data_IF_635211069444
#
_entry.id   IF_635211069444
#
_cell.length_a   1.000
_cell.length_b   1.000
_cell.length_c   1.000
_cell.angle_alpha   90.00
_cell.angle_beta   90.00
_cell.angle_gamma   90.00
#
_symmetry.space_group_name_H-M   'P 1'
#
loop_
_entity.id
_entity.type
_entity.pdbx_description
1 polymer ?
#
# COMPACT_ATOMS: atom_id res chain seq x y z
N UNK A 1 7.03 -11.22 -19.35
CA UNK A 1 5.98 -11.89 -18.46
C UNK A 1 4.57 -11.18 -18.06
N UNK A 2 3.32 -11.38 -18.59
CA UNK A 2 2.60 -9.75 -18.56
C UNK A 2 2.10 -9.77 -17.61
N UNK A 3 2.80 -9.11 -16.61
CA UNK A 3 2.17 -8.40 -15.31
C UNK A 3 1.14 -7.56 -15.87
N UNK A 4 -0.38 -7.99 -15.69
CA UNK A 4 -1.64 -7.68 -15.61
C UNK A 4 -1.91 -6.56 -13.99
N UNK A 5 -1.79 -5.65 -14.14
CA UNK A 5 -1.98 -5.40 -13.54
C UNK A 5 -3.01 -5.48 -11.93
N UNK A 6 -2.47 -5.70 -10.97
CA UNK A 6 -3.23 -6.91 -9.93
C UNK A 6 -3.75 -5.50 -9.08
N UNK A 7 -5.24 -6.30 -9.06
CA UNK A 7 -5.94 -5.53 -8.17
C UNK A 7 -6.01 -6.27 -6.67
N UNK A 8 -5.94 -5.94 -5.62
CA UNK A 8 -5.98 -6.58 -4.55
C UNK A 8 -7.77 -5.99 -3.69
N UNK A 9 -8.18 -6.60 -3.02
CA UNK A 9 -9.28 -6.70 -2.19
C UNK A 9 -9.39 -6.25 -1.25
N UNK A 10 -9.45 -4.79 -0.53
CA UNK A 10 -9.38 -4.47 0.96
C UNK A 10 -10.57 -3.62 1.69
N UNK A 11 -10.92 -4.62 2.92
CA UNK A 11 -12.36 -4.40 3.00
C UNK A 11 -12.25 -2.85 3.37
N UNK A 12 -11.75 -2.39 3.60
CA UNK A 12 -11.21 -0.38 3.80
C UNK A 12 -11.96 0.05 3.13
N UNK A 13 -10.83 0.15 1.85
CA UNK A 13 -10.67 1.00 0.96
C UNK A 13 -11.16 0.52 -0.71
N UNK A 14 -11.37 -0.74 -0.51
CA UNK A 14 -12.18 -1.64 -1.53
C UNK A 14 -11.28 -1.73 -2.18
N UNK A 15 -11.10 -1.33 -3.87
CA UNK A 15 -10.40 -2.19 -4.76
C UNK A 15 -8.54 -1.14 -4.60
N UNK A 16 -7.68 -1.72 -4.29
CA UNK A 16 -6.44 -1.32 -4.13
C UNK A 16 -5.98 -1.83 -5.53
N UNK A 17 -5.60 -0.60 -6.94
CA UNK A 17 -4.78 -0.50 -7.94
C UNK A 17 -3.05 -0.37 -7.66
N UNK A 18 -2.81 -1.38 -8.17
CA UNK A 18 -1.05 -1.41 -7.99
C UNK A 18 -1.10 -0.53 -9.64
N UNK A 19 -0.36 0.52 -9.92
CA UNK A 19 -0.32 1.51 -11.02
C UNK A 19 1.28 0.95 -11.75
N UNK A 20 2.47 0.17 -10.91
CA UNK A 20 3.69 0.59 -11.25
C UNK A 20 4.01 -1.48 -11.28
N UNK A 21 4.60 -1.74 -11.89
CA UNK A 21 4.98 -3.02 -11.42
C UNK A 21 6.16 -3.63 -10.82
N UNK A 22 6.81 -2.41 -10.55
CA UNK A 22 8.03 -2.46 -9.36
C UNK A 22 7.49 -2.41 -7.61
N UNK A 23 6.45 -1.78 -7.79
CA UNK A 23 5.29 -1.71 -6.54
C UNK A 23 5.01 -3.44 -6.39
N UNK A 24 4.32 -4.05 -7.43
CA UNK A 24 4.27 -5.45 -7.13
C UNK A 24 5.37 -6.49 -7.03
N UNK A 25 6.42 -6.17 -7.64
CA UNK A 25 7.50 -6.82 -6.98
C UNK A 25 7.97 -6.29 -5.83
N UNK A 26 8.25 -5.37 -5.38
CA UNK A 26 8.41 -4.89 -3.96
C UNK A 26 7.21 -5.97 -2.69
N UNK A 27 5.49 -5.43 -3.17
CA UNK A 27 4.75 -6.54 -2.67
C UNK A 27 4.79 -7.58 -2.13
N UNK A 28 5.73 -8.51 -3.53
CA UNK A 28 5.85 -10.17 -3.31
C UNK A 28 7.08 -10.23 -2.70
N UNK A 29 7.62 -9.20 -2.26
CA UNK A 29 9.27 -9.85 -1.92
C UNK A 29 8.79 -10.25 -0.52
N UNK A 30 9.95 -11.32 -0.11
CA UNK A 30 9.76 -11.80 1.14
C UNK A 30 10.17 -10.80 2.59
N UNK A 31 10.97 -9.87 2.15
CA UNK A 31 11.09 -9.04 3.49
C UNK A 31 9.60 -8.37 3.67
N UNK A 32 8.73 -7.67 2.70
CA UNK A 32 7.76 -7.14 2.43
C UNK A 32 6.49 -8.36 3.11
N UNK A 33 6.38 -9.15 2.53
CA UNK A 33 5.19 -10.78 2.44
C UNK A 33 5.36 -10.95 4.40
N UNK A 34 6.24 -10.72 4.90
CA UNK A 34 6.73 -10.86 6.45
C UNK A 34 5.51 -10.08 7.35
N UNK A 35 5.72 -8.68 6.72
CA UNK A 35 4.47 -8.01 7.25
C UNK A 35 3.09 -8.93 7.70
N UNK A 36 2.82 -9.29 7.04
CA UNK A 36 1.53 -10.07 7.14
C UNK A 36 0.78 -11.06 8.43
N UNK A 37 2.79 -10.98 9.17
CA UNK A 37 2.35 -12.19 10.34
C UNK A 37 3.01 -10.90 11.50
N UNK A 38 2.74 -9.45 11.03
CA UNK A 38 2.61 -8.76 12.57
C UNK A 38 1.86 -7.83 12.46
N UNK A 39 0.78 -7.85 13.82
CA UNK A 39 -0.02 -7.12 14.01
C UNK A 39 0.23 -5.83 13.90
N UNK A 40 -0.51 -4.90 13.48
CA UNK A 40 -0.75 -3.46 13.54
C UNK A 40 -0.83 -3.04 14.64
N UNK A 41 -1.54 -3.42 15.60
CA UNK A 41 -1.75 -2.60 16.67
C UNK A 41 -1.50 -3.86 18.18
N UNK A 42 -0.67 -4.39 18.09
CA UNK A 42 0.19 -6.02 18.92
C UNK A 42 -1.12 -6.11 19.67
N UNK A 43 -1.08 -6.17 20.85
CA UNK A 43 -1.90 -6.76 21.75
C UNK A 43 -3.29 -6.63 22.05
N UNK A 44 -3.61 -5.37 21.09
CA UNK A 44 -4.80 -4.42 21.50
C UNK A 44 -5.74 -5.49 21.04
N UNK A 45 -5.72 -6.71 20.22
CA UNK A 45 -6.49 -7.87 19.84
C UNK A 45 -7.26 -8.82 21.24
N UNK A 46 -6.44 -8.57 22.21
CA UNK A 46 -6.94 -9.08 23.51
C UNK A 46 -8.25 -8.57 24.61
N UNK A 47 -8.50 -7.26 23.83
CA UNK A 47 -9.41 -6.53 24.35
C UNK A 47 -10.07 -6.27 23.58
N UNK A 48 -9.81 -6.32 21.95
CA UNK A 48 -11.01 -6.06 21.05
C UNK A 48 -10.32 -6.51 19.64
N UNK A 49 -11.34 -8.83 19.90
CA UNK A 49 -11.01 -9.58 19.00
C UNK A 49 -11.27 -9.11 17.22
N UNK A 50 -11.65 -8.02 17.22
CA UNK A 50 -11.56 -7.73 15.49
C UNK A 50 -9.94 -6.78 15.06
N UNK A 51 -9.31 -6.76 15.57
CA UNK A 51 -8.15 -6.06 16.06
C UNK A 51 -7.29 -6.84 15.21
N UNK A 52 -7.39 -7.56 14.38
CA UNK A 52 -6.19 -8.41 13.62
C UNK A 52 -5.63 -7.95 12.47
N UNK A 53 -5.81 -6.93 12.09
CA UNK A 53 -5.19 -6.49 10.92
C UNK A 53 -3.66 -6.12 10.93
N UNK A 54 -3.15 -6.53 9.91
CA UNK A 54 -1.58 -6.46 10.15
C UNK A 54 -0.51 -5.16 9.50
N UNK A 55 0.48 -5.25 9.52
CA UNK A 55 1.41 -3.75 8.95
C UNK A 55 1.14 -4.23 7.53
N UNK A 56 1.24 -5.46 6.89
CA UNK A 56 0.88 -5.47 5.91
C UNK A 56 -0.24 -4.73 5.04
N UNK A 57 -1.65 -5.12 5.93
CA UNK A 57 -2.67 -4.44 5.64
C UNK A 57 -2.41 -2.74 5.23
N UNK A 58 -1.85 -2.51 6.92
CA UNK A 58 -1.65 -0.85 6.32
C UNK A 58 -0.75 -0.49 5.23
N UNK A 59 0.10 -1.37 5.36
CA UNK A 59 1.21 -0.46 4.26
C UNK A 59 0.49 -0.52 2.73
N UNK A 60 -0.42 -1.38 2.43
CA UNK A 60 -1.01 -1.29 0.59
C UNK A 60 -1.94 -0.11 1.48
N UNK A 61 -2.96 -0.33 2.29
CA UNK A 61 -3.85 1.42 2.31
C UNK A 61 -3.32 2.41 2.19
N UNK A 62 -2.11 2.18 2.88
CA UNK A 62 -1.69 3.71 2.95
C UNK A 62 -0.89 4.34 1.29
N UNK A 63 -0.29 2.59 0.96
CA UNK A 63 -0.03 3.28 -0.82
C UNK A 63 -1.47 3.66 -1.29
N UNK A 64 -1.93 2.78 -1.30
CA UNK A 64 -3.45 2.85 -2.36
C UNK A 64 -3.96 4.93 -1.88
N UNK A 65 -3.82 5.08 -0.73
CA UNK A 65 -4.18 6.98 -0.49
C UNK A 65 -3.02 7.63 -0.49
N UNK A 66 -1.59 7.35 -0.86
CA UNK A 66 -0.83 8.17 -1.49
C UNK A 66 -0.99 8.22 -3.08
N UNK A 67 -1.13 7.12 -3.64
CA UNK A 67 -2.12 7.36 -5.12
C UNK A 67 -2.78 7.97 -5.05
N UNK A 68 -4.32 7.86 -4.50
CA UNK A 68 -5.12 9.54 -4.51
C UNK A 68 -4.57 10.61 -4.11
N UNK A 69 -3.41 10.50 -3.49
CA UNK A 69 -3.15 12.36 -2.76
C UNK A 69 -2.25 12.85 -3.81
N UNK A 70 -1.53 12.20 -4.42
CA UNK A 70 -0.48 12.17 -5.71
C UNK A 70 -1.88 12.81 -6.35
N UNK A 71 -2.41 11.85 -7.23
CA UNK A 71 -3.59 12.30 -8.39
C UNK A 71 -4.67 13.59 -8.18
N UNK A 72 -4.87 13.65 -6.62
CA UNK A 72 -5.41 15.02 -6.36
C UNK A 72 -4.59 16.33 -6.11
N UNK A 73 -3.10 16.23 -5.85
CA UNK A 73 -2.29 17.15 -6.14
C UNK A 73 -2.17 17.56 -7.75
N UNK A 74 -1.71 16.41 -8.60
CA UNK A 74 -2.11 17.00 -10.41
C UNK A 74 -2.65 17.35 -11.05
N UNK A 75 -4.55 17.60 -10.16
CA UNK A 75 -5.47 18.06 -10.50
C UNK A 75 -5.38 18.41 -10.01
N UNK A 76 -4.87 19.45 -9.25
CA UNK A 76 -4.53 20.54 -8.78
C UNK A 76 -3.60 21.28 -9.38
N UNK A 77 -2.92 20.92 -10.79
CA UNK A 77 -2.01 21.86 -11.09
C UNK A 77 -0.24 21.67 -10.75
N UNK A 78 -0.22 20.76 -9.32
CA UNK A 78 0.95 20.35 -8.74
C UNK A 78 1.50 19.62 -9.76
N UNK A 79 2.70 20.25 -10.11
CA UNK A 79 3.94 19.54 -11.18
C UNK A 79 4.42 18.09 -10.26
N UNK A 80 4.19 16.90 -10.72
CA UNK A 80 4.48 15.27 -10.30
C UNK A 80 5.04 14.71 -11.45
N UNK A 81 6.43 14.37 -11.64
CA UNK A 81 7.11 13.34 -12.44
C UNK A 81 6.48 12.07 -12.45
N UNK A 82 6.58 11.18 -13.40
CA UNK A 82 6.02 9.68 -12.97
C UNK A 82 7.53 9.31 -11.78
N UNK A 83 8.31 9.93 -12.14
CA UNK A 83 9.19 9.12 -10.98
C UNK A 83 9.13 9.15 -9.51
N UNK A 84 8.51 10.95 -9.72
CA UNK A 84 8.62 11.29 -8.26
C UNK A 84 7.27 10.28 -7.58
N UNK A 85 6.27 10.14 -8.28
CA UNK A 85 5.33 9.66 -7.72
C UNK A 85 5.36 8.40 -7.96
N UNK A 86 6.26 7.82 -8.53
CA UNK A 86 6.68 6.22 -8.32
C UNK A 86 7.29 6.10 -6.68
N UNK A 87 8.71 6.74 -6.59
CA UNK A 87 9.36 7.19 -5.37
C UNK A 87 8.49 6.94 -4.28
N UNK A 88 7.73 8.13 -4.41
CA UNK A 88 6.57 8.37 -3.17
C UNK A 88 5.96 6.84 -2.90
N UNK A 89 5.23 6.47 -3.32
CA UNK A 89 4.66 5.52 -3.63
C UNK A 89 5.32 4.01 -3.01
N UNK A 90 6.61 3.80 -3.80
CA UNK A 90 7.68 3.25 -3.05
C UNK A 90 7.74 2.98 -1.92
N UNK A 91 8.20 4.86 -1.26
CA UNK A 91 8.23 4.85 0.55
C UNK A 91 7.49 4.90 0.85
N UNK A 92 6.34 5.26 0.77
CA UNK A 92 5.41 4.98 1.65
C UNK A 92 5.06 3.67 1.91
N UNK A 93 4.94 2.34 0.72
CA UNK A 93 5.26 0.82 0.78
C UNK A 93 6.46 0.67 1.91
N UNK A 94 7.30 1.05 1.83
CA UNK A 94 8.22 0.40 2.73
C UNK A 94 8.64 1.22 4.03
N UNK A 95 7.28 1.91 4.16
CA UNK A 95 7.80 3.30 5.42
C UNK A 95 7.71 2.49 6.94
N UNK A 96 7.06 1.53 6.86
CA UNK A 96 6.65 0.32 8.45
C UNK A 96 6.97 -1.04 8.00
#
# INVERSE_FOLDING_TARGET
>A
MRNKLKIINDPVHGFIKIPYEILFDVIEHPYFQRLRRISQTGLLSLVFPGATHTRFHHALGAMHLMFTALETLKLKGVKISADEERAAMLAILLHD
#
